data_IF_613349926062
#
_entry.id   IF_613349926062
#
_cell.length_a   1.000
_cell.length_b   1.000
_cell.length_c   1.000
_cell.angle_alpha   90.00
_cell.angle_beta   90.00
_cell.angle_gamma   90.00
#
_symmetry.space_group_name_H-M   'P 1'
#
loop_
_entity.id
_entity.type
_entity.pdbx_description
1 polymer ?
#
# COMPACT_ATOMS: atom_id res chain seq x y z
N UNK A 1 -2.98 44.93 -28.48
CA UNK A 1 -4.40 44.38 -27.52
C UNK A 1 -3.36 43.44 -26.30
N UNK A 2 -3.32 44.05 -25.37
CA UNK A 2 -2.58 43.73 -24.18
C UNK A 2 -3.23 42.31 -23.39
N UNK A 3 -3.14 41.48 -23.72
CA UNK A 3 -3.60 40.22 -22.89
C UNK A 3 -3.50 40.04 -21.95
N UNK A 4 -4.57 40.07 -20.55
CA UNK A 4 -4.64 40.22 -19.08
C UNK A 4 -4.23 38.95 -18.68
N UNK A 5 -3.10 39.17 -18.20
CA UNK A 5 -2.25 38.40 -17.33
C UNK A 5 -3.35 37.52 -16.40
N UNK A 6 -3.52 36.08 -16.31
CA UNK A 6 -4.45 35.62 -15.60
C UNK A 6 -4.23 36.06 -13.80
N UNK A 7 -5.12 36.51 -13.43
CA UNK A 7 -5.23 37.04 -11.79
C UNK A 7 -4.80 35.62 -11.19
N UNK A 8 -3.84 35.66 -10.68
CA UNK A 8 -3.32 34.64 -9.74
C UNK A 8 -4.27 34.70 -8.24
N UNK A 9 -4.97 33.74 -8.15
CA UNK A 9 -5.78 34.21 -6.65
C UNK A 9 -4.13 34.06 -5.58
N UNK A 10 -4.00 35.15 -4.53
CA UNK A 10 -2.99 34.75 -3.77
C UNK A 10 -3.75 33.24 -2.73
N UNK A 11 -2.61 32.73 -2.25
CA UNK A 11 -2.66 31.25 -1.78
C UNK A 11 -3.41 31.60 -0.30
N UNK A 12 -3.27 32.21 0.31
CA UNK A 12 -4.28 32.63 1.70
C UNK A 12 -5.61 32.69 1.45
N UNK A 13 -5.67 33.58 0.28
CA UNK A 13 -7.43 33.62 -0.29
C UNK A 13 -7.51 32.50 -0.94
N UNK A 14 -7.03 31.57 -1.59
CA UNK A 14 -7.46 30.27 -2.05
C UNK A 14 -7.17 29.46 -1.18
N UNK A 15 -6.57 29.32 0.37
CA UNK A 15 -6.77 28.30 1.40
C UNK A 15 -7.86 28.93 2.06
N UNK A 16 -8.37 29.49 1.84
CA UNK A 16 -9.72 30.37 2.70
C UNK A 16 -11.40 29.91 2.33
N UNK A 17 -11.03 30.34 0.89
CA UNK A 17 -12.12 29.41 -0.23
C UNK A 17 -12.16 27.65 -0.24
N UNK A 18 -11.33 27.41 0.11
CA UNK A 18 -10.96 25.63 -0.08
C UNK A 18 -11.80 24.72 1.16
N UNK A 19 -11.39 25.75 2.24
CA UNK A 19 -11.85 25.95 3.87
C UNK A 19 -13.28 25.39 4.09
N UNK A 20 -13.68 26.22 3.24
CA UNK A 20 -15.04 26.40 3.09
C UNK A 20 -15.93 25.03 2.23
N UNK A 21 -15.40 24.16 1.74
CA UNK A 21 -15.63 23.30 0.78
C UNK A 21 -15.82 21.90 1.27
N UNK A 22 -16.51 20.90 0.83
CA UNK A 22 -16.56 19.75 1.39
C UNK A 22 -15.00 19.20 1.18
N UNK A 23 -14.76 18.27 2.14
CA UNK A 23 -13.41 17.46 1.32
C UNK A 23 -13.57 16.70 0.50
N UNK A 24 -14.52 15.99 -0.56
CA UNK A 24 -14.44 15.58 -1.30
C UNK A 24 -14.68 16.46 -2.90
N UNK A 25 -14.78 17.45 -2.36
CA UNK A 25 -14.46 19.18 -3.48
C UNK A 25 -13.07 19.48 -3.46
N UNK A 26 -12.75 19.66 -2.18
CA UNK A 26 -11.49 19.90 -1.71
C UNK A 26 -10.22 18.80 -2.63
N UNK A 27 -10.99 17.73 -2.42
CA UNK A 27 -9.90 16.57 -3.14
C UNK A 27 -9.82 16.69 -5.01
N UNK A 28 -11.16 17.14 -5.05
CA UNK A 28 -11.18 17.42 -6.86
C UNK A 28 -10.29 18.64 -6.91
N UNK A 29 -10.46 19.79 -6.47
CA UNK A 29 -9.40 20.89 -6.63
C UNK A 29 -7.84 20.24 -6.80
N UNK A 30 -7.50 19.49 -6.54
CA UNK A 30 -5.77 19.02 -6.73
C UNK A 30 -5.58 18.86 -7.94
N UNK A 31 -6.94 18.45 -8.89
CA UNK A 31 -6.67 18.50 -10.22
C UNK A 31 -6.49 19.24 -11.15
N UNK A 32 -6.90 20.65 -10.55
CA UNK A 32 -7.35 22.19 -11.01
C UNK A 32 -5.88 22.31 -11.93
N UNK A 33 -4.53 22.56 -10.88
CA UNK A 33 -3.52 22.78 -11.16
C UNK A 33 -1.89 22.18 -10.41
N UNK A 34 -1.23 22.44 -10.34
CA UNK A 34 0.15 22.20 -9.84
C UNK A 34 0.15 23.11 -8.33
N UNK A 35 0.21 24.42 -8.37
CA UNK A 35 0.09 25.48 -7.70
C UNK A 35 -1.59 25.19 -6.54
N UNK A 36 -2.30 24.65 -7.16
CA UNK A 36 -3.35 24.00 -6.22
C UNK A 36 -3.14 22.77 -5.11
N UNK A 37 -2.82 22.22 -6.41
CA UNK A 37 -2.84 20.86 -5.92
C UNK A 37 -1.04 21.43 -4.51
N UNK A 38 -0.12 21.60 -4.33
CA UNK A 38 0.69 22.16 -3.83
C UNK A 38 0.24 23.03 -2.62
N UNK A 39 -0.65 23.68 -2.65
CA UNK A 39 -1.40 24.38 -1.50
C UNK A 39 -2.05 23.96 -0.82
N UNK A 40 -3.39 22.83 -1.66
CA UNK A 40 -3.79 21.59 -0.63
C UNK A 40 -3.03 20.77 0.16
N UNK A 41 -1.87 20.36 -0.22
CA UNK A 41 -0.97 19.16 0.27
C UNK A 41 -0.36 19.97 1.52
N UNK A 42 0.31 21.36 1.67
CA UNK A 42 1.22 21.76 2.53
C UNK A 42 -0.16 22.07 3.46
N UNK A 43 -1.52 22.50 3.27
CA UNK A 43 -1.84 23.37 3.90
C UNK A 43 -3.49 23.13 4.28
N UNK A 44 -4.01 22.12 3.85
CA UNK A 44 -5.40 21.22 3.86
C UNK A 44 -5.61 19.24 4.05
N UNK A 45 -4.07 19.38 3.85
CA UNK A 45 -3.81 17.96 3.86
C UNK A 45 -4.89 17.17 5.08
N UNK A 46 -4.88 17.82 6.36
CA UNK A 46 -5.44 17.61 7.27
C UNK A 46 -7.07 17.66 7.51
N UNK A 47 -7.09 18.04 6.61
CA UNK A 47 -8.84 18.49 6.64
C UNK A 47 -9.51 16.86 5.27
N UNK A 48 -8.42 16.83 4.68
CA UNK A 48 -8.85 15.21 3.17
C UNK A 48 -8.98 14.37 4.26
N UNK A 49 -7.70 14.03 5.11
CA UNK A 49 -7.89 12.61 5.91
C UNK A 49 -8.83 13.15 6.93
N UNK A 50 -9.67 12.22 7.25
CA UNK A 50 -10.94 12.20 7.90
C UNK A 50 -10.03 11.88 9.37
N UNK A 51 -10.24 12.08 10.34
CA UNK A 51 -9.33 12.17 11.59
C UNK A 51 -9.82 11.48 12.80
N UNK A 52 -10.38 10.73 12.27
CA UNK A 52 -11.18 9.47 12.76
C UNK A 52 -11.11 8.31 11.98
N UNK A 53 -10.88 7.11 12.91
CA UNK A 53 -10.99 5.82 11.81
C UNK A 53 -12.82 6.06 12.15
N UNK A 54 -13.05 5.62 11.00
CA UNK A 54 -14.60 5.24 10.68
C UNK A 54 -14.62 4.00 10.82
N UNK A 55 -13.68 3.18 9.99
CA UNK A 55 -13.85 1.49 9.99
C UNK A 55 -12.79 0.58 9.77
N UNK A 56 -12.69 -0.45 10.32
CA UNK A 56 -11.15 -1.63 10.19
C UNK A 56 -11.83 -2.71 9.58
N UNK A 57 -10.73 -3.42 8.86
CA UNK A 57 -11.03 -4.98 8.69
C UNK A 57 -10.85 -5.35 9.68
N UNK A 58 -10.48 -6.79 10.17
CA UNK A 58 -10.36 -7.80 10.40
C UNK A 58 -10.32 -9.00 9.68
N UNK A 59 -9.05 -9.17 9.97
CA UNK A 59 -8.82 -11.13 9.52
C UNK A 59 -8.93 -11.83 11.08
N UNK A 60 -9.93 -12.52 10.95
CA UNK A 60 -10.14 -13.61 11.64
C UNK A 60 -9.22 -14.64 11.68
N UNK A 61 -8.49 -15.74 12.29
CA UNK A 61 -7.50 -16.52 12.20
C UNK A 61 -8.28 -17.68 11.52
N UNK A 62 -9.17 -18.02 12.09
CA UNK A 62 -10.73 -19.17 11.51
C UNK A 62 -11.61 -18.82 10.29
N UNK A 63 -11.40 -17.72 9.91
CA UNK A 63 -11.95 -16.90 9.01
C UNK A 63 -11.18 -17.10 7.30
N UNK A 64 -12.21 -17.25 6.84
CA UNK A 64 -11.34 -17.05 5.31
C UNK A 64 -11.47 -15.84 4.40
N UNK A 65 -11.99 -14.89 5.35
CA UNK A 65 -12.47 -13.80 4.54
C UNK A 65 -12.14 -12.46 5.28
N UNK A 66 -11.94 -11.18 5.19
CA UNK A 66 -11.74 -9.98 6.25
C UNK A 66 -13.24 -9.37 6.47
N UNK A 67 -13.48 -9.58 7.60
CA UNK A 67 -14.60 -9.07 8.38
C UNK A 67 -14.32 -6.99 8.42
N UNK A 68 -15.54 -6.17 8.32
CA UNK A 68 -15.56 -5.00 7.97
C UNK A 68 -16.13 -4.59 9.41
N UNK A 69 -15.61 -3.87 10.24
CA UNK A 69 -16.22 -2.69 11.40
C UNK A 69 -16.80 -1.57 11.36
N UNK A 70 -17.34 -1.01 11.00
CA UNK A 70 -17.76 0.07 11.02
C UNK A 70 -17.75 0.65 12.34
N UNK A 71 -17.72 2.35 12.54
CA UNK A 71 -17.80 2.41 14.11
C UNK A 71 -19.63 3.44 13.53
N UNK A 72 -20.44 3.41 14.58
CA UNK A 72 -21.18 3.78 14.95
C UNK A 72 -21.39 5.11 14.23
N UNK A 73 -22.16 5.99 13.83
CA UNK A 73 -22.16 7.70 13.35
C UNK A 73 -23.33 8.05 12.84
N UNK A 74 -23.33 9.19 13.11
CA UNK A 74 -24.46 9.90 12.74
C UNK A 74 -24.29 10.81 11.17
N UNK A 75 -23.33 10.24 10.54
CA UNK A 75 -23.15 10.32 9.24
C UNK A 75 -23.78 9.48 8.28
N UNK A 76 -23.34 9.34 6.67
CA UNK A 76 -23.49 8.68 6.00
C UNK A 76 -22.43 7.13 6.20
N UNK A 77 -23.20 5.77 6.42
CA UNK A 77 -22.62 4.62 6.95
C UNK A 77 -21.65 4.14 5.66
N UNK A 78 -20.46 4.16 6.05
CA UNK A 78 -18.84 3.65 5.67
C UNK A 78 -19.45 1.85 5.27
N UNK A 79 -19.42 1.60 4.40
CA UNK A 79 -20.15 0.50 3.81
C UNK A 79 -18.54 -0.22 3.27
N UNK A 80 -17.43 -1.16 3.93
CA UNK A 80 -16.59 -1.77 3.66
C UNK A 80 -16.67 -2.75 2.84
N UNK A 81 -17.88 -2.90 2.45
CA UNK A 81 -18.40 -4.35 1.29
C UNK A 81 -17.86 -4.30 -0.14
N UNK A 82 -16.96 -4.94 -0.09
CA UNK A 82 -15.98 -5.91 -1.74
C UNK A 82 -17.13 -6.20 -2.42
N UNK A 83 -18.32 -6.65 -2.73
CA UNK A 83 -19.04 -6.94 -3.04
C UNK A 83 -19.09 -7.06 -4.66
N UNK A 84 -18.13 -6.04 -5.18
CA UNK A 84 -18.11 -5.23 -6.47
C UNK A 84 -17.72 -6.36 -7.48
N UNK A 85 -16.32 -7.35 -6.50
CA UNK A 85 -14.90 -7.85 -6.36
C UNK A 85 -15.88 -8.88 -7.25
N UNK A 86 -15.18 -9.95 -8.14
CA UNK A 86 -16.03 -11.24 -8.78
C UNK A 86 -15.59 -12.34 -8.57
N UNK A 87 -15.32 -12.29 -7.11
CA UNK A 87 -15.42 -13.41 -5.91
C UNK A 87 -16.40 -13.29 -4.38
N UNK A 88 -16.41 -14.61 -4.02
CA UNK A 88 -17.20 -14.31 -2.63
C UNK A 88 -16.09 -14.57 -1.61
N UNK A 89 -15.69 -13.27 -1.00
CA UNK A 89 -15.21 -12.84 -0.01
C UNK A 89 -13.48 -12.84 -0.56
N UNK A 90 -12.65 -12.16 0.36
CA UNK A 90 -11.61 -12.16 0.32
C UNK A 90 -10.78 -11.56 1.50
N UNK A 91 -9.52 -11.60 1.33
CA UNK A 91 -8.93 -11.40 2.57
C UNK A 91 -7.78 -10.42 1.82
N UNK A 92 -8.20 -9.39 3.03
CA UNK A 92 -7.13 -8.11 3.01
C UNK A 92 -5.74 -8.55 3.70
N UNK A 93 -4.55 -7.94 2.45
CA UNK A 93 -3.20 -8.30 3.27
C UNK A 93 -2.53 -7.17 3.48
N UNK A 94 -2.88 -5.69 2.83
CA UNK A 94 -2.02 -4.98 2.45
C UNK A 94 -3.11 -3.85 2.05
N UNK A 95 -2.49 -2.10 2.87
CA UNK A 95 -3.23 -1.37 2.04
C UNK A 95 -2.06 0.45 2.08
N UNK A 96 -2.76 0.91 0.80
CA UNK A 96 -1.59 1.89 0.60
C UNK A 96 -2.65 3.76 0.11
N UNK A 97 -2.82 4.57 0.62
CA UNK A 97 -2.80 5.70 0.06
C UNK A 97 -4.67 5.66 -0.31
N UNK A 98 -5.58 5.02 0.10
CA UNK A 98 -6.37 4.42 -0.24
C UNK A 98 -6.96 3.48 -1.21
N UNK A 99 -6.02 2.52 -1.77
CA UNK A 99 -5.87 1.43 -2.68
C UNK A 99 -6.11 -0.01 -1.56
N UNK A 100 -6.27 -1.41 -1.60
CA UNK A 100 -6.24 -2.11 -0.64
C UNK A 100 -5.38 -3.32 -1.68
N UNK A 101 -5.11 -3.85 -1.32
CA UNK A 101 -4.60 -5.04 -1.57
C UNK A 101 -5.02 -6.47 -0.42
N UNK A 102 -5.75 -7.18 -1.59
CA UNK A 102 -6.51 -8.47 -0.94
C UNK A 102 -6.33 -9.82 -2.20
N UNK A 103 -6.86 -10.61 -1.66
CA UNK A 103 -6.71 -12.24 -2.53
C UNK A 103 -8.11 -12.54 -1.75
N UNK A 104 -8.32 -13.48 -2.84
CA UNK A 104 -9.60 -14.63 -2.65
C UNK A 104 -7.72 -16.22 -2.87
N UNK A 105 -9.04 -17.44 -2.70
CA UNK A 105 -7.82 -18.68 -2.26
C UNK A 105 -6.89 -18.71 -3.80
N UNK A 106 -7.17 -18.48 -5.14
CA UNK A 106 -6.46 -18.30 -6.22
C UNK A 106 -5.88 -17.01 -6.92
N UNK A 107 -6.07 -16.09 -6.37
CA UNK A 107 -6.29 -14.52 -7.49
C UNK A 107 -5.72 -13.24 -6.09
N UNK A 108 -5.22 -12.69 -6.55
CA UNK A 108 -4.75 -11.32 -5.75
C UNK A 108 -5.09 -9.89 -6.74
N UNK A 109 -5.91 -9.15 -5.69
CA UNK A 109 -6.79 -8.39 -6.22
C UNK A 109 -6.35 -6.51 -5.62
N UNK A 110 -5.61 -5.97 -6.74
CA UNK A 110 -5.59 -4.15 -5.95
C UNK A 110 -7.09 -3.57 -5.78
N UNK A 111 -7.66 -2.91 -5.10
CA UNK A 111 -8.90 -2.37 -5.15
C UNK A 111 -8.64 -1.13 -4.80
N UNK A 112 -9.55 -0.17 -5.49
CA UNK A 112 -9.68 1.03 -4.61
C UNK A 112 -11.41 1.19 -4.30
N UNK A 113 -11.48 1.07 -2.89
CA UNK A 113 -13.45 0.78 -2.38
C UNK A 113 -14.23 2.21 -2.55
N UNK A 114 -13.08 3.25 -2.66
CA UNK A 114 -14.00 4.72 -2.76
C UNK A 114 -14.69 4.94 -4.09
N UNK A 115 -14.07 4.42 -5.05
CA UNK A 115 -14.26 4.25 -6.53
C UNK A 115 -14.81 3.13 -7.50
N UNK A 116 -14.96 2.05 -6.81
CA UNK A 116 -15.62 0.67 -6.77
C UNK A 116 -14.66 0.27 -7.79
N UNK A 117 -13.20 0.71 -7.76
CA UNK A 117 -12.82 0.24 -8.78
C UNK A 117 -11.50 -1.16 -8.54
N UNK A 118 -11.17 -1.92 -9.45
CA UNK A 118 -9.85 -3.58 -9.33
C UNK A 118 -9.79 -3.71 -10.65
N UNK A 119 -8.57 -4.05 -10.08
CA UNK A 119 -7.51 -4.91 -11.05
C UNK A 119 -6.91 -5.89 -10.46
N UNK A 120 -7.12 -7.17 -11.19
CA UNK A 120 -6.45 -8.24 -11.16
C UNK A 120 -5.35 -8.39 -11.61
N UNK A 121 -4.20 -8.66 -9.94
CA UNK A 121 -2.69 -9.41 -10.36
C UNK A 121 -2.70 -10.11 -11.38
N UNK A 122 -1.68 -10.08 -12.34
CA UNK A 122 -1.09 -11.82 -12.53
C UNK A 122 -0.66 -12.67 -11.96
N UNK A 123 -1.04 -14.28 -12.02
CA UNK A 123 0.06 -14.57 -11.52
C UNK A 123 1.28 -14.82 -10.62
N UNK A 124 1.30 -15.03 -9.73
CA UNK A 124 2.67 -14.48 -9.18
C UNK A 124 3.89 -15.76 -9.59
N UNK A 125 5.40 -15.25 -9.95
CA UNK A 125 6.41 -15.63 -10.51
C UNK A 125 6.79 -16.09 -9.15
N UNK A 126 7.21 -17.25 -9.73
CA UNK A 126 7.92 -18.63 -8.58
C UNK A 126 9.32 -18.01 -7.49
N UNK A 127 9.00 -17.94 -6.86
CA UNK A 127 10.49 -17.17 -5.74
C UNK A 127 11.79 -17.27 -6.25
N UNK A 128 12.49 -16.41 -6.54
CA UNK A 128 13.90 -16.02 -6.95
C UNK A 128 14.50 -17.68 -6.04
N UNK A 129 15.17 -18.45 -6.79
CA UNK A 129 15.65 -19.53 -6.92
C UNK A 129 17.46 -19.98 -5.58
N UNK A 130 17.52 -18.60 -5.28
CA UNK A 130 18.35 -18.38 -4.14
C UNK A 130 18.16 -18.47 -2.90
N UNK A 131 17.22 -18.65 -2.26
CA UNK A 131 16.73 -18.76 -1.10
C UNK A 131 15.51 -19.91 -1.16
N UNK A 132 15.57 -20.89 -1.25
CA UNK A 132 14.69 -21.89 -1.33
C UNK A 132 14.09 -22.05 0.36
N UNK A 133 12.56 -22.55 0.35
CA UNK A 133 12.15 -22.68 1.58
C UNK A 133 11.19 -21.74 1.94
N UNK A 134 12.04 -20.28 1.32
CA UNK A 134 10.72 -19.03 1.94
C UNK A 134 9.76 -18.61 0.96
N UNK A 135 8.71 -18.44 1.86
CA UNK A 135 7.45 -17.67 1.59
C UNK A 135 7.72 -16.28 0.93
N UNK A 136 6.31 -15.86 0.32
CA UNK A 136 6.16 -14.59 0.06
C UNK A 136 5.48 -13.95 0.41
N UNK A 137 5.81 -12.77 0.67
CA UNK A 137 4.44 -12.17 1.06
C UNK A 137 4.19 -10.77 0.44
N UNK A 138 2.98 -10.27 -0.17
CA UNK A 138 2.98 -9.22 -0.87
C UNK A 138 2.52 -7.88 -0.26
N UNK A 139 3.30 -6.78 -0.70
CA UNK A 139 2.72 -5.18 0.02
C UNK A 139 2.99 -4.58 -0.97
N UNK A 140 2.07 -3.30 -0.81
CA UNK A 140 1.65 -2.50 -1.98
C UNK A 140 2.13 -1.09 -1.33
N UNK A 141 2.46 -0.67 -2.84
CA UNK A 141 3.26 0.57 -2.75
C UNK A 141 2.58 1.71 -3.99
N UNK A 142 1.91 2.65 -2.81
CA UNK A 142 1.24 3.51 -3.75
C UNK A 142 1.88 4.93 -3.14
N UNK A 143 1.46 5.95 -3.88
CA UNK A 143 1.64 7.45 -3.65
C UNK A 143 0.66 8.05 -4.86
N UNK A 144 -0.35 8.55 -4.06
CA UNK A 144 -0.69 9.25 -5.53
C UNK A 144 -0.57 10.68 -6.04
N UNK A 145 0.15 11.35 -4.94
CA UNK A 145 0.94 12.23 -5.45
C UNK A 145 1.83 12.43 -6.32
N UNK A 146 2.71 11.48 -6.16
CA UNK A 146 4.30 11.41 -7.04
C UNK A 146 3.68 10.51 -8.62
N UNK A 147 2.40 8.94 -8.47
CA UNK A 147 2.34 8.69 -10.04
C UNK A 147 0.87 8.16 -9.57
N UNK A 148 0.14 7.65 -11.10
CA UNK A 148 -1.27 7.08 -11.04
C UNK A 148 -0.67 5.41 -10.70
N UNK A 149 0.06 5.29 -10.79
CA UNK A 149 0.86 3.98 -10.89
C UNK A 149 1.21 3.26 -9.56
N UNK A 150 0.61 2.15 -9.04
CA UNK A 150 0.87 1.57 -7.86
C UNK A 150 2.22 0.18 -8.34
N UNK A 151 2.78 0.04 -7.38
CA UNK A 151 3.58 -0.98 -7.47
C UNK A 151 3.10 -2.32 -6.11
N UNK A 152 3.43 -3.61 -6.80
CA UNK A 152 3.21 -4.76 -5.58
C UNK A 152 4.26 -5.19 -5.50
N UNK A 153 5.20 -5.38 -4.50
CA UNK A 153 6.69 -6.26 -3.77
C UNK A 153 6.09 -7.72 -3.15
N UNK A 154 6.76 -8.57 -4.13
CA UNK A 154 6.72 -10.21 -3.39
C UNK A 154 7.86 -9.92 -2.38
N UNK A 155 7.97 -9.30 -1.30
CA UNK A 155 8.99 -9.42 -0.30
C UNK A 155 9.18 -11.05 0.52
N UNK A 156 10.27 -11.87 0.17
CA UNK A 156 10.62 -12.92 0.84
C UNK A 156 10.49 -13.12 2.70
N UNK A 157 9.59 -13.96 2.73
CA UNK A 157 9.10 -14.03 4.40
C UNK A 157 9.46 -15.64 4.62
N UNK A 158 9.88 -15.70 6.70
CA UNK A 158 10.08 -17.12 6.73
C UNK A 158 8.89 -17.87 6.81
N UNK A 159 8.55 -19.49 6.47
CA UNK A 159 7.10 -19.89 6.09
C UNK A 159 7.39 -20.19 7.58
N UNK A 160 5.61 -20.36 8.07
CA UNK A 160 5.03 -20.67 9.08
C UNK A 160 5.24 -21.89 9.83
N UNK A 161 5.25 -22.75 9.53
CA UNK A 161 6.21 -24.12 9.62
C UNK A 161 7.70 -23.97 9.87
N UNK A 162 8.65 -23.33 9.90
CA UNK A 162 9.45 -23.24 9.99
C UNK A 162 10.59 -23.60 8.78
N UNK A 163 12.10 -23.97 8.54
CA UNK A 163 12.67 -23.99 7.26
C UNK A 163 12.71 -25.35 7.27
N UNK A 164 12.21 -26.47 6.27
CA UNK A 164 12.27 -27.63 5.96
C UNK A 164 14.02 -28.34 6.37
N UNK A 165 14.29 -27.49 5.64
CA UNK A 165 16.64 -27.00 5.42
C UNK A 165 16.95 -26.82 6.38
N UNK A 166 17.82 -26.85 7.25
CA UNK A 166 18.89 -26.59 8.23
C UNK A 166 20.02 -25.60 7.86
N UNK A 167 20.59 -26.46 6.83
CA UNK A 167 21.37 -25.87 5.76
C UNK A 167 21.71 -24.02 5.90
N UNK A 168 20.39 -23.58 6.06
CA UNK A 168 20.43 -22.10 6.09
C UNK A 168 20.48 -20.86 6.55
N UNK A 169 20.23 -22.36 8.54
CA UNK A 169 20.08 -21.61 9.59
C UNK A 169 21.23 -20.54 10.04
N UNK A 170 22.44 -20.59 9.27
CA UNK A 170 23.75 -19.51 9.26
C UNK A 170 23.66 -18.53 8.54
N UNK A 171 23.11 -18.54 8.17
CA UNK A 171 22.83 -17.21 7.37
C UNK A 171 22.62 -15.95 7.71
N UNK A 172 23.17 -14.98 6.98
CA UNK A 172 22.89 -13.42 7.62
C UNK A 172 21.11 -13.08 7.12
N UNK A 173 20.37 -12.68 8.26
CA UNK A 173 19.65 -12.25 8.13
C UNK A 173 19.37 -10.61 8.42
N UNK A 174 18.57 -10.03 7.43
CA UNK A 174 18.42 -9.95 5.61
C UNK A 174 19.42 -10.23 5.33
N UNK A 175 19.61 -10.90 4.33
CA UNK A 175 20.78 -10.94 3.61
C UNK A 175 21.42 -9.72 2.61
N UNK A 176 22.80 -9.63 2.69
CA UNK A 176 23.28 -8.56 1.98
C UNK A 176 22.60 -7.97 0.45
N UNK A 177 22.14 -8.88 -0.16
CA UNK A 177 21.29 -8.52 -0.92
C UNK A 177 19.69 -9.10 -1.79
N UNK A 178 19.04 -9.15 -1.76
CA UNK A 178 17.82 -9.53 -1.96
C UNK A 178 17.07 -9.40 -3.75
N UNK A 179 16.89 -10.18 -4.28
CA UNK A 179 16.07 -10.43 -5.40
C UNK A 179 14.81 -10.53 -5.21
N UNK A 180 14.29 -9.67 -5.29
CA UNK A 180 12.41 -9.79 -5.38
C UNK A 180 11.42 -9.53 -6.68
N UNK A 181 10.90 -9.76 -6.55
CA UNK A 181 9.34 -9.59 -7.77
C UNK A 181 8.90 -8.57 -7.10
N UNK A 182 8.73 -7.34 -8.34
CA UNK A 182 7.99 -6.29 -8.28
C UNK A 182 7.04 -6.01 -9.13
N UNK A 183 5.40 -6.07 -9.06
CA UNK A 183 4.74 -5.67 -9.98
C UNK A 183 4.25 -4.28 -10.31
N UNK A 184 4.42 -3.93 -11.71
CA UNK A 184 4.03 -2.36 -11.90
C UNK A 184 2.41 -2.42 -12.50
N UNK A 185 1.95 -1.60 -12.14
CA UNK A 185 0.51 -1.20 -12.74
C UNK A 185 0.63 -0.81 -13.92
N UNK A 186 1.82 0.02 -14.16
CA UNK A 186 2.54 0.31 -15.78
C UNK A 186 2.48 -0.55 -16.61
N UNK A 187 3.44 -1.02 -16.16
CA UNK A 187 3.59 -2.42 -17.04
C UNK A 187 2.80 -3.79 -17.52
N UNK A 188 1.97 -3.78 -16.39
CA UNK A 188 1.18 -4.52 -16.12
C UNK A 188 2.04 -6.00 -15.96
N UNK A 189 3.57 -5.86 -15.42
CA UNK A 189 3.84 -7.26 -15.47
C UNK A 189 5.02 -7.35 -14.23
N UNK A 190 5.03 -8.82 -13.75
CA UNK A 190 6.46 -8.65 -12.89
C UNK A 190 7.99 -9.04 -13.34
N UNK A 191 8.60 -7.86 -12.78
CA UNK A 191 10.22 -7.91 -12.72
C UNK A 191 10.52 -7.89 -12.08
N UNK A 192 11.86 -8.73 -11.60
CA UNK A 192 13.00 -9.21 -11.17
C UNK A 192 13.59 -8.16 -10.43
N UNK A 193 13.69 -7.40 -9.80
CA UNK A 193 14.38 -6.71 -9.01
C UNK A 193 15.26 -7.00 -7.84
N UNK A 194 16.52 -6.35 -7.91
CA UNK A 194 17.63 -7.00 -6.68
C UNK A 194 17.84 -5.24 -5.94
N UNK A 195 17.41 -5.72 -4.41
CA UNK A 195 17.83 -4.64 -3.76
C UNK A 195 18.87 -5.39 -2.88
N UNK A 196 19.66 -4.06 -2.36
CA UNK A 196 20.56 -3.90 -1.70
C UNK A 196 20.20 -3.46 0.29
N UNK A 197 20.74 -4.24 1.06
CA UNK A 197 20.61 -4.16 2.12
C UNK A 197 21.79 -2.79 2.57
N UNK A 198 21.01 -1.88 3.30
CA UNK A 198 21.65 -0.78 3.88
C UNK A 198 22.36 -1.13 5.27
N UNK A 199 23.50 -1.09 5.79
CA UNK A 199 24.08 -1.44 7.40
C UNK A 199 23.97 -2.79 7.09
N UNK A 200 24.16 -3.15 8.44
CA UNK A 200 24.60 -4.39 9.02
C UNK A 200 23.25 -5.55 8.77
N UNK A 201 24.17 -6.64 9.08
CA UNK A 201 22.94 -7.64 9.33
C UNK A 201 22.39 -8.15 10.68
N UNK A 202 20.60 -7.84 11.13
CA UNK A 202 19.99 -7.96 11.87
C UNK A 202 20.30 -9.19 12.84
N UNK A 203 20.94 -10.18 11.88
CA UNK A 203 21.62 -11.50 12.84
C UNK A 203 21.58 -12.68 11.86
N UNK A 204 21.23 -13.74 12.36
CA UNK A 204 21.73 -15.32 11.37
C UNK A 204 19.99 -15.30 11.45
N UNK A 205 19.62 -16.07 10.23
CA UNK A 205 18.14 -16.71 9.91
C UNK A 205 17.69 -17.45 11.21
N UNK A 206 18.48 -18.33 11.56
CA UNK A 206 18.41 -19.36 13.12
C UNK A 206 17.59 -18.44 14.03
N UNK A 207 18.22 -17.13 14.49
CA UNK A 207 17.47 -16.36 15.38
C UNK A 207 16.28 -15.93 15.28
N UNK A 208 15.81 -15.32 13.90
CA UNK A 208 14.26 -15.11 13.39
C UNK A 208 13.54 -15.93 13.60
N UNK A 209 13.91 -17.37 13.29
CA UNK A 209 12.96 -18.40 13.63
C UNK A 209 12.40 -18.31 14.83
N UNK A 210 13.21 -18.23 15.73
CA UNK A 210 12.58 -18.17 17.15
C UNK A 210 12.01 -16.71 18.00
N UNK A 211 12.12 -15.86 17.33
CA UNK A 211 11.01 -14.61 17.33
C UNK A 211 9.80 -14.44 17.07
N UNK A 212 9.71 -15.53 16.19
CA UNK A 212 8.13 -15.21 15.63
C UNK A 212 6.48 -15.68 16.30
N UNK A 213 7.16 -15.77 17.41
CA UNK A 213 6.24 -16.22 18.60
C UNK A 213 5.05 -15.27 19.06
N UNK A 214 5.79 -14.00 18.61
CA UNK A 214 4.76 -12.67 19.08
C UNK A 214 5.07 -11.59 18.35
N UNK A 215 5.29 -11.44 17.32
CA UNK A 215 5.89 -9.74 16.72
C UNK A 215 5.09 -10.02 15.34
N UNK A 216 4.44 -9.40 14.96
CA UNK A 216 3.88 -8.66 13.40
C UNK A 216 4.49 -7.91 12.86
N UNK A 217 5.52 -8.18 12.18
CA UNK A 217 6.61 -7.11 11.48
C UNK A 217 6.08 -6.04 10.72
N UNK A 218 5.29 -5.20 10.99
CA UNK A 218 5.45 -3.76 9.80
C UNK A 218 6.25 -3.06 9.04
N UNK A 219 6.15 -3.39 7.94
CA UNK A 219 7.66 -2.95 7.21
C UNK A 219 6.84 -1.83 6.50
N UNK A 220 7.43 -0.61 6.62
CA UNK A 220 6.88 0.72 6.18
C UNK A 220 8.28 1.18 4.77
N UNK A 221 7.55 1.13 3.96
CA UNK A 221 8.47 1.32 2.54
C UNK A 221 8.15 3.01 2.69
N UNK A 222 9.88 3.23 2.84
CA UNK A 222 9.78 4.80 2.54
C UNK A 222 10.39 5.50 1.04
N UNK A 223 9.65 5.97 0.54
CA UNK A 223 9.87 6.43 -0.74
C UNK A 223 11.15 7.12 -1.03
N UNK A 224 11.88 6.94 -1.85
CA UNK A 224 13.22 7.71 -1.73
C UNK A 224 12.67 9.01 -2.21
N UNK A 225 13.08 9.94 -1.33
CA UNK A 225 12.79 11.18 -2.13
C UNK A 225 14.26 11.26 -2.97
N UNK A 226 14.29 11.41 -4.27
CA UNK A 226 15.55 11.53 -5.46
C UNK A 226 16.21 12.91 -4.94
N UNK A 227 17.08 13.08 -4.75
CA UNK A 227 18.22 14.01 -4.62
C UNK A 227 18.43 13.80 -6.50
N UNK A 228 18.02 15.18 -7.19
CA UNK A 228 18.65 15.16 -8.52
C UNK A 228 19.80 16.93 -8.03
#
# INVERSE_FOLDING_TARGET
>A
MEAAEPAVLPDDVLVEVLRRLAPHSVAACRWVCKAWRDTIDARLRRRLLSQSVRGIFINFTAHSFSEFFSRPSTGPAICGGLDFLPCRGVRIRDHCDGLVLCHDWLREYVVNPATRRWARLPQRPPPPGHMPGLDQTAYLAFDHAASPHYKVFLIPCLPYGGLEDNSSLESEWPPASYAMHVFSSMTKRWEKTTFLREGEAAGILANMLGVRKGIGIGIGIVPSTGEA
#
